data_IF_780612171690
#
_entry.id   IF_780612171690
#
_cell.length_a   1.000
_cell.length_b   1.000
_cell.length_c   1.000
_cell.angle_alpha   90.00
_cell.angle_beta   90.00
_cell.angle_gamma   90.00
#
_symmetry.space_group_name_H-M   'P 1'
#
loop_
_entity.id
_entity.type
_entity.pdbx_description
1 polymer ?
#
# COMPACT_ATOMS: atom_id res chain seq x y z
N UNK A 1 7.04 -28.98 -4.73
CA UNK A 1 7.56 -28.04 -5.75
C UNK A 1 6.70 -26.91 -5.42
N UNK A 2 8.51 -26.29 -4.91
CA UNK A 2 8.57 -24.67 -4.35
C UNK A 2 8.23 -23.21 -5.47
N UNK A 3 6.92 -23.25 -5.23
CA UNK A 3 6.47 -21.96 -5.42
C UNK A 3 7.92 -20.41 -5.56
N UNK A 4 8.45 -20.30 -6.58
CA UNK A 4 9.14 -19.15 -6.56
C UNK A 4 7.76 -17.57 -6.64
N UNK A 5 8.25 -17.30 -5.38
CA UNK A 5 7.70 -15.91 -5.41
C UNK A 5 8.33 -14.70 -6.08
N UNK A 6 7.78 -14.44 -7.37
CA UNK A 6 8.50 -13.14 -8.11
C UNK A 6 8.88 -11.96 -7.41
N UNK A 7 9.68 -11.85 -6.16
CA UNK A 7 9.78 -10.48 -5.85
C UNK A 7 9.85 -9.13 -6.60
N UNK A 8 8.44 -8.69 -6.83
CA UNK A 8 8.73 -7.09 -7.92
C UNK A 8 9.90 -6.23 -6.82
N UNK A 9 10.01 -5.49 -7.73
CA UNK A 9 11.60 -4.17 -7.00
C UNK A 9 10.78 -3.66 -6.23
N UNK A 10 9.88 -3.41 -5.75
CA UNK A 10 9.50 -2.98 -4.39
C UNK A 10 9.73 -3.89 -2.72
N UNK A 11 9.41 -5.14 -3.31
CA UNK A 11 9.83 -5.91 -2.15
C UNK A 11 11.15 -6.34 -1.84
N UNK A 12 12.25 -6.21 -2.80
CA UNK A 12 13.28 -6.23 -2.60
C UNK A 12 14.21 -4.81 -1.93
N UNK A 13 13.60 -3.50 -2.29
CA UNK A 13 14.06 -2.75 -1.33
C UNK A 13 13.74 -2.36 -0.51
N UNK A 14 12.49 -2.98 -0.07
CA UNK A 14 11.84 -2.94 1.39
C UNK A 14 12.73 -3.65 2.35
N UNK A 15 12.97 -5.11 1.77
CA UNK A 15 14.21 -5.73 2.38
C UNK A 15 15.93 -5.15 2.56
N UNK A 16 16.42 -4.80 1.90
CA UNK A 16 17.57 -4.12 1.89
C UNK A 16 17.28 -3.04 3.21
N UNK A 17 16.44 -2.08 2.80
CA UNK A 17 16.36 -1.65 4.33
C UNK A 17 15.76 -1.27 5.77
N UNK A 18 14.99 -2.71 5.39
CA UNK A 18 14.97 -3.50 6.45
C UNK A 18 16.29 -4.32 6.98
N UNK A 19 17.35 -4.85 6.25
CA UNK A 19 18.52 -4.94 6.77
C UNK A 19 19.26 -3.85 7.60
N UNK A 20 19.46 -2.79 7.01
CA UNK A 20 20.17 -1.24 6.90
C UNK A 20 19.01 -0.87 8.16
N UNK A 21 18.27 -1.34 8.60
CA UNK A 21 17.82 -0.90 10.19
C UNK A 21 17.73 -1.75 11.51
N UNK A 22 18.15 -3.05 11.13
CA UNK A 22 18.41 -3.89 12.33
C UNK A 22 19.88 -3.87 12.36
N UNK A 23 20.32 -3.28 11.62
CA UNK A 23 21.98 -3.28 11.99
C UNK A 23 22.57 -1.66 12.48
N UNK A 24 23.39 -2.42 13.55
CA UNK A 24 23.73 -0.98 14.81
C UNK A 24 24.99 -0.06 13.91
N UNK A 25 25.67 -0.87 12.71
CA UNK A 25 26.96 -0.46 11.77
C UNK A 25 26.33 0.12 10.73
N UNK A 26 27.03 0.54 9.65
CA UNK A 26 26.92 1.05 8.20
C UNK A 26 26.93 -0.46 7.74
N UNK A 27 26.17 -0.92 7.01
CA UNK A 27 26.48 -2.01 6.04
C UNK A 27 27.38 -2.07 4.84
N UNK A 28 28.42 -2.89 4.22
CA UNK A 28 28.79 -3.11 2.53
C UNK A 28 27.92 -3.55 2.23
N UNK A 29 28.09 -3.23 0.78
CA UNK A 29 27.04 -4.11 -0.19
C UNK A 29 26.90 -5.43 -0.51
N UNK A 30 28.54 -6.30 -0.12
CA UNK A 30 28.81 -7.54 -0.48
C UNK A 30 27.44 -8.00 1.27
N UNK A 31 27.98 -7.55 1.86
CA UNK A 31 27.50 -7.92 3.37
C UNK A 31 25.66 -8.00 3.10
N UNK A 32 25.26 -7.07 2.81
CA UNK A 32 24.11 -7.03 1.86
C UNK A 32 23.07 -8.18 1.05
N UNK A 33 24.28 -8.42 0.26
CA UNK A 33 23.87 -8.79 -0.65
C UNK A 33 23.97 -10.68 -0.35
N UNK A 34 25.46 -10.95 0.43
CA UNK A 34 25.51 -12.28 1.30
C UNK A 34 23.79 -12.61 1.97
N UNK A 35 23.72 -11.52 2.98
CA UNK A 35 22.10 -12.08 3.49
C UNK A 35 20.76 -12.02 3.22
N UNK A 36 20.91 -11.35 1.17
CA UNK A 36 19.77 -11.47 0.99
C UNK A 36 19.84 -13.08 -0.21
N UNK A 37 21.01 -12.99 -0.22
CA UNK A 37 20.95 -14.34 -1.00
C UNK A 37 21.14 -14.08 -2.17
N UNK A 38 21.75 -12.66 -2.71
CA UNK A 38 21.19 -11.69 -4.46
C UNK A 38 22.45 -11.12 -4.98
N UNK A 39 23.20 -11.25 -6.26
CA UNK A 39 24.23 -10.25 -6.58
C UNK A 39 23.96 -8.93 -6.22
N UNK A 40 25.42 -8.43 -6.19
CA UNK A 40 25.63 -7.73 -5.90
C UNK A 40 25.26 -6.20 -6.40
N UNK A 41 24.82 -6.12 -7.85
CA UNK A 41 24.37 -5.69 -8.55
C UNK A 41 23.04 -4.99 -7.97
N UNK A 42 22.20 -6.22 -7.81
CA UNK A 42 20.89 -6.26 -7.51
C UNK A 42 20.96 -4.98 -6.52
N UNK A 43 21.36 -5.02 -5.29
CA UNK A 43 21.76 -4.50 -4.15
C UNK A 43 22.01 -3.07 -4.37
N UNK A 44 23.15 -2.84 -4.88
CA UNK A 44 23.42 -1.46 -5.85
C UNK A 44 22.47 -0.51 -6.15
N UNK A 45 21.70 -1.39 -7.09
CA UNK A 45 20.43 -0.65 -7.99
C UNK A 45 19.74 -0.54 -7.04
N UNK A 46 19.05 -1.19 -6.27
CA UNK A 46 18.16 -0.57 -4.70
C UNK A 46 18.84 0.19 -3.71
N UNK A 47 20.01 0.33 -3.45
CA UNK A 47 20.84 1.47 -2.82
C UNK A 47 20.24 2.35 -3.23
N UNK A 48 20.65 2.40 -4.64
CA UNK A 48 20.80 3.79 -5.58
C UNK A 48 19.10 4.58 -5.19
N UNK A 49 17.98 3.58 -5.82
CA UNK A 49 16.98 3.92 -5.31
C UNK A 49 16.68 4.57 -4.12
N UNK A 50 16.58 3.86 -3.09
CA UNK A 50 16.84 4.61 -1.80
C UNK A 50 17.33 5.98 -1.21
N UNK A 51 18.59 6.03 -2.06
CA UNK A 51 19.52 6.73 -1.80
C UNK A 51 18.88 8.29 -2.74
N UNK A 52 18.25 8.45 -3.52
CA UNK A 52 17.56 9.46 -4.60
C UNK A 52 16.26 9.21 -3.43
N UNK A 53 15.55 8.49 -3.02
CA UNK A 53 14.43 8.81 -2.14
C UNK A 53 14.96 9.36 -0.64
N UNK A 54 16.27 9.71 -0.15
CA UNK A 54 16.44 9.97 1.10
C UNK A 54 16.43 9.05 2.45
N UNK A 55 16.29 7.79 1.48
CA UNK A 55 15.71 7.37 2.60
C UNK A 55 17.02 6.14 3.49
N UNK A 56 18.27 6.00 2.88
CA UNK A 56 19.23 5.68 3.07
C UNK A 56 20.62 6.90 2.67
N UNK A 57 22.16 6.64 3.25
CA UNK A 57 22.91 7.59 3.42
C UNK A 57 24.07 6.66 2.86
N UNK A 58 25.02 7.05 2.08
CA UNK A 58 26.03 6.67 2.03
C UNK A 58 27.26 7.52 2.98
N UNK A 59 27.99 5.86 3.78
CA UNK A 59 28.82 6.77 4.56
C UNK A 59 29.92 6.56 3.99
N UNK A 60 31.28 7.28 4.31
CA UNK A 60 32.37 6.93 4.14
C UNK A 60 33.23 6.27 4.75
N UNK A 61 33.61 5.23 4.73
CA UNK A 61 34.46 4.26 5.54
C UNK A 61 36.24 5.11 5.66
N UNK A 62 36.69 4.74 6.77
CA UNK A 62 37.77 5.50 6.93
C UNK A 62 38.69 4.41 6.75
N UNK A 63 39.19 4.24 5.80
CA UNK A 63 40.34 3.26 5.75
C UNK A 63 42.00 3.73 6.28
N UNK A 64 42.98 3.69 6.84
CA UNK A 64 44.08 3.46 6.92
C UNK A 64 44.74 2.56 5.97
N UNK A 65 44.64 2.09 5.13
CA UNK A 65 45.25 1.54 4.15
C UNK A 65 45.24 1.62 2.18
N UNK A 66 46.20 0.83 1.47
CA UNK A 66 46.04 0.73 0.04
C UNK A 66 44.72 -0.33 -0.26
N UNK A 67 43.62 0.30 -0.89
CA UNK A 67 42.32 -0.11 -1.33
C UNK A 67 41.50 0.58 -1.67
N UNK A 68 40.48 0.62 -2.70
CA UNK A 68 39.53 1.55 -3.30
C UNK A 68 38.52 1.51 -1.81
N UNK A 69 38.18 2.60 -1.51
CA UNK A 69 36.99 2.48 0.17
C UNK A 69 35.75 1.80 -0.65
N UNK A 70 35.48 0.48 0.07
CA UNK A 70 33.94 -0.21 0.06
C UNK A 70 33.03 1.41 0.61
N UNK A 71 31.90 1.65 -0.35
CA UNK A 71 30.73 2.18 0.29
C UNK A 71 30.21 1.14 1.59
N UNK A 72 29.71 2.40 2.53
CA UNK A 72 29.03 1.88 3.62
C UNK A 72 27.82 2.67 3.51
N UNK A 73 26.43 1.79 3.85
CA UNK A 73 25.44 2.35 3.71
C UNK A 73 24.65 2.69 4.96
N UNK A 74 23.76 3.39 5.71
CA UNK A 74 22.66 3.16 6.79
C UNK A 74 21.93 3.81 6.61
N UNK A 75 20.76 3.80 7.16
CA UNK A 75 19.46 4.50 6.97
C UNK A 75 19.49 6.01 7.35
N UNK A 76 19.35 6.98 7.01
CA UNK A 76 19.15 8.24 7.31
C UNK A 76 17.69 7.67 8.34
N UNK A 77 18.43 8.79 9.73
CA UNK A 77 17.68 9.21 11.28
C UNK A 77 16.14 9.60 10.80
N UNK A 78 15.13 9.30 10.29
CA UNK A 78 13.70 9.62 10.73
C UNK A 78 13.76 9.66 12.09
N UNK A 79 13.81 10.64 12.94
CA UNK A 79 13.14 10.52 14.24
C UNK A 79 11.54 10.54 14.48
N UNK A 80 10.95 10.86 12.96
CA UNK A 80 9.81 10.89 13.24
C UNK A 80 9.12 9.55 12.66
N UNK A 81 9.79 8.38 12.11
CA UNK A 81 9.42 7.18 11.92
C UNK A 81 9.37 6.01 12.79
N UNK A 82 9.69 6.04 14.06
CA UNK A 82 9.94 5.17 15.08
C UNK A 82 8.44 5.24 16.11
N UNK A 83 7.89 6.26 16.27
CA UNK A 83 6.87 6.32 17.44
C UNK A 83 5.58 6.87 16.96
N UNK A 84 5.02 6.72 15.29
CA UNK A 84 4.20 6.64 14.70
C UNK A 84 2.29 6.24 15.39
N UNK A 85 2.20 6.68 16.32
CA UNK A 85 0.68 6.25 16.72
C UNK A 85 -0.75 6.50 15.64
N UNK A 86 -0.39 5.92 14.26
CA UNK A 86 -1.52 6.12 13.53
C UNK A 86 -2.92 5.30 13.46
N UNK A 87 -2.51 4.27 14.16
CA UNK A 87 -3.52 3.44 14.77
C UNK A 87 -4.42 3.93 15.73
N UNK A 88 -4.03 4.45 17.00
CA UNK A 88 -4.42 4.91 18.11
C UNK A 88 -5.10 5.92 17.72
N UNK A 89 -4.30 7.41 17.02
CA UNK A 89 -5.27 8.46 15.84
C UNK A 89 -6.58 8.08 15.36
N UNK A 90 -6.69 6.57 14.52
CA UNK A 90 -7.73 6.08 13.71
C UNK A 90 -8.87 6.03 14.64
N UNK A 91 -8.12 5.18 15.41
CA UNK A 91 -9.18 4.65 16.94
C UNK A 91 -9.73 5.93 17.22
N UNK A 92 -9.35 6.58 17.79
CA UNK A 92 -9.76 8.02 18.38
C UNK A 92 -10.90 8.63 17.19
N UNK A 93 -10.47 8.96 15.85
CA UNK A 93 -11.01 9.44 14.92
C UNK A 93 -12.60 8.80 14.74
N UNK A 94 -12.57 7.48 14.29
CA UNK A 94 -13.66 6.24 13.79
C UNK A 94 -14.63 6.57 15.06
N UNK A 95 -13.72 6.24 16.42
CA UNK A 95 -14.23 6.41 17.62
C UNK A 95 -15.47 7.37 17.73
N UNK A 96 -14.80 8.64 17.37
CA UNK A 96 -15.86 10.04 17.38
C UNK A 96 -16.98 10.30 16.38
N UNK A 97 -17.22 9.02 15.61
CA UNK A 97 -18.07 9.33 14.71
C UNK A 97 -19.27 8.33 15.68
N UNK A 98 -19.28 7.70 16.19
CA UNK A 98 -19.97 6.48 16.62
C UNK A 98 -20.29 5.66 16.36
N UNK A 99 -21.73 4.83 16.02
CA UNK A 99 -22.07 3.64 15.63
C UNK A 99 -23.67 4.13 14.31
N UNK A 100 -23.94 2.90 14.00
CA UNK A 100 -25.13 2.85 13.15
C UNK A 100 -25.28 4.06 11.62
N UNK A 101 -26.06 4.72 11.20
CA UNK A 101 -26.47 4.43 9.74
C UNK A 101 -25.82 6.33 9.67
N UNK A 102 -25.48 7.23 10.77
CA UNK A 102 -25.08 8.36 10.63
C UNK A 102 -23.34 8.18 10.32
N UNK A 103 -22.98 6.89 10.96
CA UNK A 103 -21.27 6.74 11.41
C UNK A 103 -21.02 6.47 9.76
N UNK A 104 -22.00 5.71 9.18
CA UNK A 104 -21.53 4.82 8.14
C UNK A 104 -21.67 5.67 6.86
N UNK A 105 -22.70 6.69 7.07
CA UNK A 105 -22.85 7.83 5.88
C UNK A 105 -21.35 8.47 5.77
N UNK A 106 -21.38 9.36 7.01
CA UNK A 106 -20.16 10.08 7.23
C UNK A 106 -18.82 9.65 7.00
N UNK A 107 -18.54 7.91 7.50
CA UNK A 107 -17.59 7.04 6.23
C UNK A 107 -17.69 7.33 5.01
N UNK A 108 -18.46 7.08 4.53
CA UNK A 108 -18.47 7.12 3.07
C UNK A 108 -18.27 8.26 2.01
N UNK A 109 -19.11 9.06 2.71
CA UNK A 109 -18.63 10.55 2.33
C UNK A 109 -16.96 10.30 2.58
N UNK A 110 -16.59 10.11 3.75
CA UNK A 110 -14.75 10.59 3.69
C UNK A 110 -14.31 9.48 3.15
N UNK A 111 -14.47 8.42 2.29
CA UNK A 111 -14.18 7.35 1.11
C UNK A 111 -13.94 7.95 0.35
N UNK A 112 -15.25 8.74 -0.48
CA UNK A 112 -15.75 9.36 -1.74
C UNK A 112 -14.86 10.49 -1.73
N UNK A 113 -14.84 11.44 -1.19
CA UNK A 113 -13.86 12.36 -1.02
C UNK A 113 -12.35 12.08 -1.21
N UNK A 114 -11.88 10.65 -0.62
CA UNK A 114 -10.72 10.34 -0.64
C UNK A 114 -10.37 9.86 -2.31
N UNK A 115 -11.42 9.11 -2.51
CA UNK A 115 -11.20 8.46 -3.96
C UNK A 115 -11.33 9.75 -4.95
N UNK A 116 -12.21 10.73 -4.99
CA UNK A 116 -12.13 11.57 -6.12
C UNK A 116 -10.64 12.26 -6.18
N UNK A 117 -9.86 12.86 -4.77
CA UNK A 117 -8.56 13.30 -5.05
C UNK A 117 -7.55 12.60 -5.30
N UNK A 118 -7.97 11.36 -5.19
CA UNK A 118 -7.29 10.31 -6.21
C UNK A 118 -7.35 10.39 -7.82
N UNK A 119 -8.23 10.08 -8.04
CA UNK A 119 -8.60 10.03 -9.65
C UNK A 119 -8.36 11.54 -10.22
N UNK A 120 -8.02 12.63 -9.54
CA UNK A 120 -7.94 13.71 -10.08
C UNK A 120 -6.69 13.73 -10.23
N UNK A 121 -5.75 13.01 -9.45
CA UNK A 121 -3.89 13.18 -9.52
C UNK A 121 -3.37 12.34 -10.45
N UNK A 122 -4.18 11.11 -10.62
CA UNK A 122 -3.53 9.91 -11.99
C UNK A 122 -3.67 10.52 -13.14
N UNK A 123 -3.06 10.45 -13.91
CA UNK A 123 -2.84 10.62 -15.21
C UNK A 123 -3.54 9.39 -15.71
N UNK A 124 -4.47 10.08 -16.85
CA UNK A 124 -5.61 9.31 -17.85
C UNK A 124 -4.81 8.10 -18.75
N UNK A 125 -4.22 6.67 -17.53
CA UNK A 125 -4.09 5.88 -18.51
C UNK A 125 -5.30 4.88 -19.40
N UNK A 126 -5.06 4.73 -19.89
CA UNK A 126 -5.70 4.05 -21.25
C UNK A 126 -6.48 2.68 -21.12
N UNK A 127 -6.74 2.53 -19.40
CA UNK A 127 -7.35 1.57 -18.72
C UNK A 127 -8.72 1.85 -18.73
N UNK A 128 -9.44 0.90 -18.75
CA UNK A 128 -11.00 0.64 -18.59
C UNK A 128 -11.22 1.36 -17.09
N UNK A 129 -12.52 1.75 -16.99
CA UNK A 129 -12.71 2.02 -15.10
C UNK A 129 -12.15 1.35 -14.44
N UNK A 130 -12.92 0.16 -14.90
CA UNK A 130 -12.71 -0.93 -14.01
C UNK A 130 -11.29 -1.85 -13.68
N UNK A 131 -10.56 -1.63 -14.41
CA UNK A 131 -9.07 -2.46 -14.54
C UNK A 131 -8.12 -1.01 -13.69
N UNK A 132 -8.18 0.24 -13.97
CA UNK A 132 -8.01 0.91 -13.57
C UNK A 132 -8.21 1.20 -11.75
N UNK A 133 -9.60 0.55 -11.77
CA UNK A 133 -9.83 0.50 -10.09
C UNK A 133 -8.97 -0.59 -9.36
N UNK A 134 -8.95 -1.78 -10.63
CA UNK A 134 -7.87 -3.09 -10.00
C UNK A 134 -6.75 -2.30 -9.53
N UNK A 135 -6.15 -1.74 -10.34
CA UNK A 135 -4.70 -0.91 -10.10
C UNK A 135 -4.65 -0.51 -8.94
N UNK A 136 -5.71 0.35 -8.62
CA UNK A 136 -5.62 1.38 -7.77
C UNK A 136 -5.36 0.60 -6.63
N UNK A 137 -6.46 -0.57 -6.22
CA UNK A 137 -7.28 -1.26 -5.09
C UNK A 137 -5.49 -1.82 -5.03
N UNK A 138 -4.81 -2.05 -5.51
CA UNK A 138 -3.78 -2.48 -5.68
C UNK A 138 -2.42 -1.90 -5.14
N UNK A 139 -2.22 -0.60 -5.72
CA UNK A 139 -1.65 0.32 -5.12
C UNK A 139 -1.53 0.83 -3.56
N UNK A 140 -3.16 0.89 -2.73
CA UNK A 140 -3.00 1.30 -1.88
C UNK A 140 -3.30 -0.03 -1.06
N UNK A 141 -2.93 -1.02 -1.30
CA UNK A 141 -2.72 -2.26 -0.25
C UNK A 141 -3.96 -3.21 -0.32
N UNK A 142 -5.06 -3.57 -1.01
CA UNK A 142 -6.35 -4.13 -0.70
C UNK A 142 -5.94 -5.62 -1.51
N UNK A 143 -4.96 -5.78 -2.43
CA UNK A 143 -4.61 -7.50 -3.22
C UNK A 143 -5.85 -7.91 -3.84
N UNK A 144 -6.33 -6.52 -4.86
CA UNK A 144 -7.23 -7.35 -5.36
C UNK A 144 -6.95 -8.35 -6.11
N UNK A 145 -7.80 -9.20 -6.63
CA UNK A 145 -7.46 -10.60 -7.67
C UNK A 145 -8.63 -10.07 -8.37
N UNK A 146 -8.76 -10.28 -9.50
CA UNK A 146 -10.75 -10.31 -10.46
C UNK A 146 -10.77 -11.89 -10.70
N UNK A 147 -11.79 -11.97 -10.21
CA UNK A 147 -11.87 -14.18 -10.28
C UNK A 147 -12.85 -13.74 -11.48
N UNK A 148 -14.10 -12.56 -11.79
CA UNK A 148 -14.84 -13.01 -12.95
C UNK A 148 -14.70 -11.52 -13.77
N UNK A 149 -15.32 -11.16 -14.58
CA UNK A 149 -15.39 -9.74 -14.89
C UNK A 149 -16.30 -8.61 -14.05
N UNK A 150 -17.14 -8.85 -13.59
CA UNK A 150 -17.75 -8.14 -12.56
C UNK A 150 -17.53 -8.93 -10.74
N UNK A 151 -16.07 -9.07 -10.68
CA UNK A 151 -16.29 -9.61 -9.32
C UNK A 151 -14.16 -9.38 -9.01
N UNK A 152 -14.15 -8.73 -7.78
CA UNK A 152 -12.69 -8.25 -7.42
C UNK A 152 -13.25 -9.03 -6.14
N UNK A 153 -11.97 -10.02 -5.59
CA UNK A 153 -11.57 -10.24 -4.16
C UNK A 153 -10.49 -9.57 -3.57
N UNK A 154 -10.54 -8.88 -2.85
CA UNK A 154 -9.32 -8.50 -2.00
C UNK A 154 -9.43 -9.32 -0.79
N UNK A 155 -7.82 -9.83 -0.96
CA UNK A 155 -7.19 -10.54 -0.20
C UNK A 155 -6.23 -9.72 0.97
N UNK A 156 -6.45 -8.36 1.14
CA UNK A 156 -5.73 -7.71 2.43
C UNK A 156 -7.11 -6.57 2.64
N UNK A 157 -6.62 -6.37 3.73
CA UNK A 157 -7.52 -5.05 4.52
C UNK A 157 -6.38 -4.07 4.97
N UNK A 158 -5.67 -2.75 4.19
CA UNK A 158 -5.00 -1.51 5.31
C UNK A 158 -5.41 -1.21 6.10
N UNK A 159 -6.50 -1.10 6.85
CA UNK A 159 -7.44 -1.08 7.65
C UNK A 159 -7.83 -2.00 9.00
N UNK A 160 -6.97 -3.38 9.15
CA UNK A 160 -7.50 -4.25 9.52
C UNK A 160 -6.90 -3.64 10.90
N UNK A 161 -6.75 -3.73 11.65
CA UNK A 161 -6.09 -3.17 12.60
C UNK A 161 -7.55 -1.87 13.51
N UNK A 162 -7.59 -1.53 12.86
CA UNK A 162 -9.17 -0.80 13.30
C UNK A 162 -10.48 -1.24 12.82
N UNK A 163 -10.55 -2.49 12.85
CA UNK A 163 -11.38 -3.17 11.59
C UNK A 163 -12.45 -4.07 12.88
N UNK A 164 -11.52 -4.64 13.53
CA UNK A 164 -12.18 -5.12 14.57
C UNK A 164 -13.71 -4.79 15.73
N UNK A 165 -13.42 -3.65 16.19
CA UNK A 165 -14.61 -2.64 16.94
C UNK A 165 -14.81 -1.80 15.69
N UNK A 166 -14.32 -1.11 14.86
CA UNK A 166 -15.25 -0.28 13.90
C UNK A 166 -15.68 -0.57 12.52
N UNK A 167 -15.70 -2.15 12.43
CA UNK A 167 -15.58 -3.14 10.93
C UNK A 167 -16.75 -2.37 9.50
N UNK A 168 -17.81 -2.00 10.61
CA UNK A 168 -19.12 -1.29 9.34
C UNK A 168 -18.46 0.10 8.86
N UNK A 169 -17.93 0.81 9.69
CA UNK A 169 -17.57 2.08 9.56
C UNK A 169 -16.05 1.93 8.85
N UNK A 170 -15.19 1.16 8.72
CA UNK A 170 -14.16 0.80 7.82
C UNK A 170 -14.75 0.57 6.63
N UNK A 171 -15.42 -0.83 6.51
CA UNK A 171 -16.52 -0.98 5.31
C UNK A 171 -16.64 -0.18 4.41
N UNK A 172 -17.58 1.04 5.31
CA UNK A 172 -17.99 2.29 4.69
C UNK A 172 -16.86 3.15 4.22
N UNK A 173 -15.61 3.18 4.61
CA UNK A 173 -14.97 4.03 3.89
C UNK A 173 -14.52 3.50 2.73
N UNK A 174 -14.10 1.78 2.46
CA UNK A 174 -13.49 1.69 1.59
C UNK A 174 -14.82 1.41 0.04
N UNK A 175 -16.22 1.42 0.63
CA UNK A 175 -17.17 1.80 -0.11
C UNK A 175 -16.87 2.92 -1.09
N UNK A 176 -17.03 3.65 0.08
CA UNK A 176 -16.76 5.29 -0.70
C UNK A 176 -15.59 5.48 -1.60
N UNK A 177 -14.78 5.35 -0.78
CA UNK A 177 -13.21 5.13 -1.88
C UNK A 177 -13.44 4.73 -3.32
N UNK A 178 -13.88 3.18 -3.49
CA UNK A 178 -14.29 2.95 -4.59
C UNK A 178 -15.35 3.60 -5.32
N UNK A 179 -16.32 4.09 -4.83
CA UNK A 179 -17.22 5.13 -5.64
C UNK A 179 -16.74 6.48 -6.07
N UNK A 180 -16.32 6.73 -4.90
CA UNK A 180 -15.52 8.22 -5.58
C UNK A 180 -14.43 7.95 -6.67
N UNK A 181 -13.79 7.15 -6.98
CA UNK A 181 -12.75 6.84 -8.12
C UNK A 181 -13.51 6.81 -9.27
N UNK A 182 -14.52 5.93 -8.81
CA UNK A 182 -15.28 5.45 -10.08
C UNK A 182 -16.27 6.60 -11.01
N UNK A 183 -16.94 7.45 -10.14
CA UNK A 183 -17.93 8.75 -10.62
C UNK A 183 -16.37 9.78 -11.15
N UNK A 184 -15.43 10.04 -10.40
CA UNK A 184 -14.37 10.68 -11.17
C UNK A 184 -14.00 10.15 -12.43
N UNK A 185 -13.79 9.31 -12.65
CA UNK A 185 -13.62 8.10 -14.01
C UNK A 185 -14.85 8.59 -14.95
N UNK A 186 -15.98 8.87 -14.89
CA UNK A 186 -16.92 8.52 -15.57
C UNK A 186 -17.31 7.28 -15.56
N UNK A 187 -17.44 6.73 -14.41
CA UNK A 187 -18.04 5.21 -14.18
C UNK A 187 -18.59 5.51 -13.36
N UNK A 188 -20.08 6.39 -13.44
CA UNK A 188 -21.13 6.69 -12.08
C UNK A 188 -22.16 5.54 -12.44
N UNK A 189 -22.27 4.82 -13.64
CA UNK A 189 -23.00 3.93 -14.00
C UNK A 189 -22.71 2.28 -12.98
N UNK A 190 -21.46 2.23 -12.46
CA UNK A 190 -21.06 1.07 -12.03
C UNK A 190 -21.29 1.43 -10.84
N UNK A 191 -22.18 0.59 -10.30
CA UNK A 191 -22.60 0.54 -8.63
C UNK A 191 -21.56 -1.22 -8.11
N UNK A 192 -21.41 -0.69 -6.74
CA UNK A 192 -20.42 -1.00 -5.63
C UNK A 192 -21.04 -1.97 -4.58
N UNK A 193 -21.04 -2.99 -4.56
CA UNK A 193 -21.21 -3.55 -3.30
C UNK A 193 -20.47 -4.46 -2.93
N UNK A 194 -20.19 -4.27 -1.28
CA UNK A 194 -18.92 -5.27 -0.87
C UNK A 194 -19.58 -5.86 0.32
N UNK A 195 -18.97 -6.89 0.05
CA UNK A 195 -19.57 -7.91 0.78
C UNK A 195 -18.29 -8.41 1.85
N UNK A 196 -18.03 -7.62 3.24
CA UNK A 196 -17.00 -8.44 4.19
C UNK A 196 -16.91 -9.46 4.55
N UNK A 197 -15.59 -9.95 4.82
CA UNK A 197 -15.11 -11.13 5.35
C UNK A 197 -15.86 -12.62 4.55
N UNK A 198 -16.59 -12.64 3.09
CA UNK A 198 -16.72 -13.74 2.41
C UNK A 198 -16.07 -15.42 3.01
N UNK A 199 -14.65 -15.09 3.31
CA UNK A 199 -13.72 -16.17 3.57
C UNK A 199 -13.00 -15.52 4.30
N UNK A 200 -12.36 -16.02 5.30
CA UNK A 200 -11.12 -15.31 6.66
C UNK A 200 -9.95 -14.76 5.58
N UNK A 201 -9.96 -13.49 5.95
CA UNK A 201 -9.49 -12.23 5.81
C UNK A 201 -9.43 -11.98 3.85
N UNK A 202 -10.77 -12.65 2.98
CA UNK A 202 -10.96 -12.10 2.29
C UNK A 202 -12.68 -11.32 2.00
N UNK A 203 -12.41 -9.90 1.57
CA UNK A 203 -13.43 -9.11 0.96
C UNK A 203 -13.94 -9.49 -0.55
N UNK A 204 -15.22 -9.70 -0.58
CA UNK A 204 -15.80 -9.27 -2.06
C UNK A 204 -16.57 -8.36 -2.36
N UNK A 205 -15.99 -7.60 -4.03
CA UNK A 205 -16.78 -6.86 -4.82
C UNK A 205 -17.10 -7.25 -5.53
N UNK A 206 -18.96 -6.69 -5.79
CA UNK A 206 -19.65 -6.71 -7.18
C UNK A 206 -19.38 -5.66 -7.38
N UNK A 207 -19.47 -5.61 -8.91
CA UNK A 207 -19.35 -4.41 -9.99
C UNK A 207 -20.70 -4.96 -10.43
N UNK A 208 -21.88 -4.11 -10.32
CA UNK A 208 -23.34 -3.89 -10.98
C UNK A 208 -23.18 -2.84 -12.32
N UNK A 209 -23.61 -3.03 -12.91
CA UNK A 209 -24.32 -1.62 -14.00
C UNK A 209 -25.69 -1.32 -13.00
N UNK A 210 -25.75 -0.44 -12.60
CA UNK A 210 -26.86 0.62 -11.99
C UNK A 210 -27.35 0.99 -13.30
N UNK A 211 -28.60 -0.23 -13.73
CA UNK A 211 -29.35 0.55 -14.90
C UNK A 211 -30.18 1.59 -14.60
N UNK A 212 -30.05 2.28 -15.40
CA UNK A 212 -30.58 3.43 -15.96
C UNK A 212 -32.35 3.06 -16.18
N UNK A 213 -33.13 2.85 -14.64
CA UNK A 213 -34.12 2.95 -15.10
C UNK A 213 -35.14 3.91 -16.26
N UNK A 214 -35.10 3.63 -17.36
CA UNK A 214 -36.19 4.39 -17.97
C UNK A 214 -36.91 5.33 -17.61
#
# INVERSE_FOLDING_TARGET
>A
MQSEVRDGPSARRQQVLQLLRVSETPMRVAALAERLGVHSNTVRYHLSALEEDGRVERVPSVVAGRGRPEARYRVVPDPGRGDRRYELLASILIGSLGAGVHAREAAKRAGMAWGRRHAERSDGEDLNPIERLVAYLGEVGFAPHRTEARIIELHNCPFREVFDEQGDVVCAVHAGLMRGTLDSWGADTIGTDLEPLVRPGVCRVRLASTGVAA
#
